data_IF_140135548631
#
_entry.id   IF_140135548631
#
_cell.length_a   1.000
_cell.length_b   1.000
_cell.length_c   1.000
_cell.angle_alpha   90.00
_cell.angle_beta   90.00
_cell.angle_gamma   90.00
#
_symmetry.space_group_name_H-M   'P 1'
#
loop_
_entity.id
_entity.type
_entity.pdbx_description
1 polymer ?
#
# COMPACT_ATOMS: atom_id res chain seq x y z
N UNK A 1 -77.42 0.53 29.03
CA UNK A 1 -77.23 2.04 28.32
C UNK A 1 -76.90 1.90 27.24
N UNK A 2 -77.14 1.65 25.98
CA UNK A 2 -76.88 1.15 24.78
C UNK A 2 -75.19 2.02 24.57
N UNK A 3 -74.48 0.46 23.64
CA UNK A 3 -73.46 1.05 22.14
C UNK A 3 -73.93 1.56 21.19
N UNK A 4 -73.10 2.46 20.82
CA UNK A 4 -73.34 3.13 19.34
C UNK A 4 -71.96 3.10 18.64
N UNK A 5 -70.98 3.08 17.95
CA UNK A 5 -70.17 2.90 17.24
C UNK A 5 -70.11 3.69 15.78
N UNK A 6 -68.62 4.58 15.36
CA UNK A 6 -68.60 4.53 13.96
C UNK A 6 -68.98 6.14 13.60
N UNK A 7 -68.24 7.19 13.69
CA UNK A 7 -67.72 7.27 12.02
C UNK A 7 -66.93 8.82 11.45
N UNK A 8 -66.28 7.90 10.34
CA UNK A 8 -65.15 8.81 9.56
C UNK A 8 -63.90 9.04 10.05
N UNK A 9 -63.13 8.16 9.49
CA UNK A 9 -61.85 8.01 8.46
C UNK A 9 -61.93 9.48 7.68
N UNK A 10 -61.13 10.59 7.31
CA UNK A 10 -60.77 10.94 6.36
C UNK A 10 -59.64 11.93 6.87
N UNK A 11 -58.61 11.80 7.07
CA UNK A 11 -57.44 12.62 6.48
C UNK A 11 -56.41 12.11 6.53
N UNK A 12 -56.06 11.63 5.24
CA UNK A 12 -54.68 11.26 4.58
C UNK A 12 -53.89 12.24 4.18
N UNK A 13 -52.80 12.20 4.56
CA UNK A 13 -51.98 13.61 5.06
C UNK A 13 -50.29 12.46 4.86
N UNK A 14 -50.13 11.71 3.72
CA UNK A 14 -48.84 12.24 3.18
C UNK A 14 -47.63 12.55 3.52
N UNK A 15 -47.13 11.61 4.67
CA UNK A 15 -45.48 11.95 4.87
C UNK A 15 -45.12 10.85 3.58
N UNK A 16 -44.54 11.84 2.47
CA UNK A 16 -43.87 10.90 1.65
C UNK A 16 -42.67 11.19 2.04
N UNK A 17 -42.34 9.63 2.07
CA UNK A 17 -40.87 9.30 1.75
C UNK A 17 -40.06 9.95 0.73
N UNK A 18 -39.00 10.44 1.33
CA UNK A 18 -37.41 11.44 0.50
C UNK A 18 -36.46 10.23 1.24
N UNK A 19 -36.11 9.35 0.73
CA UNK A 19 -34.81 8.81 0.81
C UNK A 19 -34.03 9.29 -0.05
N UNK A 20 -33.24 9.94 -0.20
CA UNK A 20 -32.36 10.68 -1.08
C UNK A 20 -31.50 9.80 -1.13
N UNK A 21 -31.75 8.59 -1.89
CA UNK A 21 -30.87 7.77 -2.50
C UNK A 21 -29.66 8.84 -3.11
N UNK A 22 -28.53 8.69 -2.30
CA UNK A 22 -27.26 9.40 -2.72
C UNK A 22 -26.32 8.02 -3.51
N UNK A 23 -27.09 7.46 -4.77
CA UNK A 23 -26.09 7.07 -5.96
C UNK A 23 -25.68 7.67 -6.10
N UNK A 24 -24.44 8.38 -5.43
CA UNK A 24 -23.17 8.55 -6.05
C UNK A 24 -22.53 7.30 -6.64
N UNK A 25 -22.53 7.72 -8.13
CA UNK A 25 -21.69 7.18 -9.26
C UNK A 25 -20.56 7.77 -8.77
N UNK A 26 -19.41 7.18 -8.20
CA UNK A 26 -18.55 7.22 -8.60
C UNK A 26 -17.79 6.73 -8.82
N UNK A 27 -17.69 7.49 -10.21
CA UNK A 27 -17.14 7.22 -11.70
C UNK A 27 -15.28 6.69 -10.81
N UNK A 28 -15.28 5.20 -11.67
CA UNK A 28 -13.78 5.09 -10.76
C UNK A 28 -13.31 5.75 -11.62
N UNK A 29 -11.90 6.42 -10.49
CA UNK A 29 -11.41 7.29 -11.59
C UNK A 29 -9.54 6.40 -11.56
N UNK A 30 -10.00 6.45 -13.09
CA UNK A 30 -8.94 5.95 -13.83
C UNK A 30 -7.57 6.31 -13.35
N UNK A 31 -7.19 6.02 -12.25
CA UNK A 31 -6.05 5.54 -11.63
C UNK A 31 -4.97 5.47 -12.98
N UNK A 32 -3.99 6.42 -13.48
CA UNK A 32 -2.97 6.02 -14.36
C UNK A 32 -1.71 5.27 -13.81
N UNK A 33 -1.47 4.83 -12.25
CA UNK A 33 -0.57 4.32 -11.48
C UNK A 33 -0.60 3.19 -12.18
N UNK A 34 0.28 2.36 -12.86
CA UNK A 34 0.29 0.94 -13.20
C UNK A 34 0.47 0.46 -12.06
N UNK A 35 0.67 0.35 -10.54
CA UNK A 35 0.94 -0.18 -9.72
C UNK A 35 -0.61 0.09 -8.55
N UNK A 36 -1.46 0.97 -9.33
CA UNK A 36 -2.88 0.94 -8.50
C UNK A 36 -3.80 -0.30 -8.57
N UNK A 37 -3.52 -1.22 -9.38
CA UNK A 37 -4.27 -2.60 -9.52
C UNK A 37 -3.47 -3.59 -8.22
N UNK A 38 -2.28 -3.87 -8.32
CA UNK A 38 -1.28 -4.21 -6.90
C UNK A 38 -1.77 -3.53 -5.45
N UNK A 39 -2.33 -2.30 -5.56
CA UNK A 39 -2.17 -1.62 -3.87
C UNK A 39 -4.04 -2.01 -3.65
N UNK A 40 -4.53 -1.43 -4.69
CA UNK A 40 -6.28 -1.59 -4.54
C UNK A 40 -6.30 -3.18 -4.15
N UNK A 41 -5.51 -4.30 -5.00
CA UNK A 41 -5.65 -6.11 -4.30
C UNK A 41 -5.26 -5.86 -2.61
N UNK A 42 -5.04 -4.92 -2.30
CA UNK A 42 -4.53 -4.67 -0.71
C UNK A 42 -3.05 -5.36 -0.91
N UNK A 43 -2.21 -5.66 -1.78
CA UNK A 43 -1.42 -6.32 -1.57
C UNK A 43 0.37 -5.17 -1.37
N UNK A 44 1.10 -5.39 -0.98
CA UNK A 44 2.60 -4.32 -0.66
C UNK A 44 3.14 -4.42 -2.03
N UNK A 45 3.55 -3.18 -2.35
CA UNK A 45 4.59 -3.17 -3.29
C UNK A 45 5.90 -2.66 -2.97
N UNK A 46 6.94 -4.15 -3.20
CA UNK A 46 8.32 -3.26 -2.99
C UNK A 46 9.38 -3.16 -4.51
N UNK A 47 9.67 -1.57 -4.54
CA UNK A 47 10.78 -1.15 -5.76
C UNK A 47 12.02 -1.55 -5.68
N UNK A 48 12.73 -2.43 -6.34
CA UNK A 48 14.18 -2.37 -5.97
C UNK A 48 14.78 -1.65 -7.13
N UNK A 49 15.70 -0.72 -6.63
CA UNK A 49 16.12 0.39 -7.57
C UNK A 49 17.66 -0.29 -7.66
N UNK A 50 17.86 0.06 -9.74
CA UNK A 50 19.05 -0.74 -10.12
C UNK A 50 19.59 -2.11 -9.46
N UNK A 51 18.62 -2.57 -9.02
CA UNK A 51 19.41 -4.01 -8.62
C UNK A 51 20.32 -4.98 -9.13
N UNK A 52 21.04 -4.59 -9.78
CA UNK A 52 22.35 -5.28 -10.91
C UNK A 52 23.73 -4.90 -11.05
N UNK A 53 24.29 -3.95 -10.13
CA UNK A 53 25.55 -3.13 -10.68
C UNK A 53 26.58 -4.35 -9.90
N UNK A 54 26.64 -5.21 -9.48
CA UNK A 54 27.92 -6.29 -8.84
C UNK A 54 27.03 -7.25 -8.19
N UNK A 55 27.10 -8.62 -8.80
CA UNK A 55 26.52 -9.62 -8.87
C UNK A 55 27.63 -10.71 -7.99
N UNK A 56 28.72 -10.09 -7.90
CA UNK A 56 30.05 -11.16 -7.64
C UNK A 56 29.78 -10.44 -5.91
N UNK A 57 29.68 -10.14 -5.18
CA UNK A 57 29.80 -8.89 -3.87
C UNK A 57 29.47 -10.17 -3.16
N UNK A 58 30.31 -10.12 -2.01
CA UNK A 58 29.22 -10.99 -0.76
C UNK A 58 28.04 -10.13 -0.27
N UNK A 59 27.97 -8.98 -0.42
CA UNK A 59 26.76 -8.07 0.04
C UNK A 59 25.67 -8.49 -0.92
N UNK A 60 26.21 -8.65 -2.04
CA UNK A 60 24.82 -9.20 -2.75
C UNK A 60 24.39 -10.55 -2.90
N UNK A 61 25.51 -11.21 -2.34
CA UNK A 61 25.10 -13.06 -2.14
C UNK A 61 23.82 -12.99 -0.79
N UNK A 62 24.12 -11.92 0.27
CA UNK A 62 23.82 -11.88 1.31
C UNK A 62 22.20 -11.40 1.02
N UNK A 63 21.76 -9.93 0.07
CA UNK A 63 20.92 -9.44 0.31
C UNK A 63 20.08 -10.06 -0.81
N UNK A 64 20.40 -10.59 -1.99
CA UNK A 64 19.69 -11.48 -2.91
C UNK A 64 19.12 -12.80 -1.98
N UNK A 65 20.16 -13.50 -1.20
CA UNK A 65 19.47 -14.43 -0.46
C UNK A 65 18.05 -14.21 0.70
N UNK A 66 18.41 -12.96 1.36
CA UNK A 66 17.37 -12.33 2.47
C UNK A 66 16.12 -12.08 1.41
N UNK A 67 16.01 -11.27 0.23
CA UNK A 67 15.01 -10.98 -0.60
C UNK A 67 14.40 -12.21 -1.29
N UNK A 68 15.14 -12.91 -1.71
CA UNK A 68 14.85 -14.11 -1.90
C UNK A 68 13.78 -14.90 -1.24
N UNK A 69 14.24 -15.17 -0.03
CA UNK A 69 13.49 -15.70 0.58
C UNK A 69 12.34 -15.15 1.29
N UNK A 70 12.46 -13.54 1.71
CA UNK A 70 11.12 -13.21 1.85
C UNK A 70 10.26 -12.70 0.86
N UNK A 71 10.67 -12.60 -0.03
CA UNK A 71 9.99 -12.85 -1.55
C UNK A 71 9.03 -13.93 -1.56
N UNK A 72 9.51 -15.33 -1.55
CA UNK A 72 8.94 -16.35 -1.50
C UNK A 72 7.83 -17.14 -0.32
N UNK A 73 8.26 -16.21 0.76
CA UNK A 73 7.31 -16.97 2.02
C UNK A 73 6.05 -15.71 1.95
N UNK A 74 6.33 -14.26 1.06
CA UNK A 74 5.63 -13.67 0.97
C UNK A 74 4.28 -13.34 -0.17
N UNK A 75 4.77 -14.12 -1.26
CA UNK A 75 4.23 -14.25 -2.78
C UNK A 75 2.38 -13.73 -2.65
N UNK A 76 1.92 -13.71 -1.65
CA UNK A 76 0.41 -13.79 -1.49
C UNK A 76 0.09 -12.12 -1.59
N UNK A 77 0.89 -11.35 -0.59
CA UNK A 77 1.12 -10.06 0.40
C UNK A 77 1.51 -9.18 -0.44
N UNK A 78 2.94 -9.65 -1.28
CA UNK A 78 3.93 -8.55 -1.64
C UNK A 78 4.31 -8.87 -3.23
N UNK A 79 4.37 -7.75 -3.73
CA UNK A 79 4.63 -8.07 -5.38
C UNK A 79 5.90 -6.59 -5.25
N UNK A 80 7.08 -7.66 -6.18
CA UNK A 80 9.02 -6.83 -6.11
C UNK A 80 8.35 -6.46 -7.57
N UNK A 81 8.80 -5.35 -7.77
CA UNK A 81 9.53 -4.78 -9.15
C UNK A 81 10.88 -4.18 -9.17
N UNK A 82 11.49 -4.65 -9.87
CA UNK A 82 13.21 -3.91 -10.28
C UNK A 82 12.67 -2.79 -11.12
N UNK A 83 12.77 -1.66 -10.95
CA UNK A 83 12.77 -0.27 -11.49
C UNK A 83 14.26 0.41 -11.59
N UNK A 84 14.20 0.52 -13.04
CA UNK A 84 15.53 1.90 -13.20
C UNK A 84 15.16 3.20 -12.75
N UNK A 85 16.69 3.76 -11.93
CA UNK A 85 15.96 5.38 -11.50
C UNK A 85 15.40 6.19 -12.84
N UNK A 86 15.78 6.32 -14.02
CA UNK A 86 14.95 6.85 -15.19
C UNK A 86 13.38 6.41 -14.56
N UNK A 87 13.12 4.80 -14.77
CA UNK A 87 11.62 4.68 -14.79
C UNK A 87 10.90 5.26 -13.17
N UNK A 88 12.07 4.78 -12.30
CA UNK A 88 11.19 6.10 -11.05
C UNK A 88 11.52 7.29 -10.88
N UNK A 89 12.24 8.15 -11.84
CA UNK A 89 11.58 9.19 -11.85
C UNK A 89 10.52 9.63 -12.94
N UNK A 90 9.87 8.73 -13.72
CA UNK A 90 8.63 8.84 -14.53
C UNK A 90 7.63 8.76 -13.74
N UNK A 91 7.71 8.11 -12.77
CA UNK A 91 6.53 7.40 -12.23
C UNK A 91 6.24 8.13 -10.61
N UNK A 92 7.04 8.64 -9.61
CA UNK A 92 7.28 9.19 -8.77
C UNK A 92 7.71 10.97 -8.42
N UNK A 93 7.12 11.63 -7.76
CA UNK A 93 7.62 12.94 -7.65
C UNK A 93 8.76 13.05 -6.46
N UNK A 94 9.96 13.18 -6.73
CA UNK A 94 10.98 13.73 -6.05
C UNK A 94 11.82 12.56 -5.54
N UNK A 95 11.55 11.59 -6.91
CA UNK A 95 12.20 9.92 -7.26
C UNK A 95 13.99 10.20 -7.57
N UNK A 96 15.00 11.75 -7.74
CA UNK A 96 15.98 11.68 -7.04
C UNK A 96 16.68 11.48 -5.81
N UNK A 97 15.46 12.00 -4.54
CA UNK A 97 16.01 11.13 -3.42
C UNK A 97 16.27 9.55 -3.18
N UNK A 98 15.83 8.83 -3.77
CA UNK A 98 15.78 7.42 -3.75
C UNK A 98 16.48 7.04 -5.07
N UNK A 99 17.82 7.27 -5.60
CA UNK A 99 18.15 7.13 -6.27
C UNK A 99 19.86 5.88 -6.30
N UNK A 100 20.37 5.64 -4.89
CA UNK A 100 21.12 4.57 -4.48
C UNK A 100 20.78 3.38 -4.80
N UNK A 101 21.89 2.70 -5.52
CA UNK A 101 21.65 1.01 -6.48
C UNK A 101 21.24 0.29 -5.10
N UNK A 102 20.59 -0.57 -5.24
CA UNK A 102 19.89 -1.85 -4.42
C UNK A 102 18.98 -1.00 -3.37
N UNK A 103 18.82 -0.06 -3.27
CA UNK A 103 17.64 0.27 -2.25
C UNK A 103 16.11 0.31 -2.73
N UNK A 104 15.42 0.03 -1.27
CA UNK A 104 14.03 -0.31 -2.00
C UNK A 104 13.14 0.80 -1.41
N UNK A 105 12.14 0.75 -1.95
CA UNK A 105 10.88 1.43 -1.44
C UNK A 105 9.87 0.49 -1.10
N UNK A 106 9.15 0.28 -0.02
CA UNK A 106 7.85 -0.39 0.72
C UNK A 106 6.98 0.46 0.42
N UNK A 107 5.49 -0.11 -0.25
CA UNK A 107 4.39 0.77 -0.01
C UNK A 107 3.10 -0.24 0.01
N UNK A 108 1.76 0.37 0.71
CA UNK A 108 1.25 -0.46 0.78
C UNK A 108 -0.39 0.55 0.81
N UNK A 109 -1.48 0.13 1.15
CA UNK A 109 -2.45 1.37 1.16
C UNK A 109 -2.72 1.45 2.10
N UNK A 110 -3.29 2.61 3.19
CA UNK A 110 -3.13 2.76 4.46
C UNK A 110 -2.22 2.54 5.38
N UNK A 111 -1.17 2.36 4.76
CA UNK A 111 -0.17 1.72 5.72
C UNK A 111 0.84 2.78 5.55
N UNK A 112 2.04 3.42 6.24
CA UNK A 112 3.23 4.14 6.34
C UNK A 112 4.16 3.49 4.98
N UNK A 113 4.44 4.05 3.84
CA UNK A 113 5.86 3.87 3.01
C UNK A 113 6.75 3.93 3.59
N UNK A 114 7.80 3.29 3.32
CA UNK A 114 9.48 2.89 4.04
C UNK A 114 10.12 2.96 2.61
N UNK A 115 11.37 3.48 2.84
CA UNK A 115 12.72 3.73 2.03
C UNK A 115 14.01 3.39 3.16
N UNK A 116 14.13 2.27 2.17
CA UNK A 116 16.35 1.45 2.85
C UNK A 116 16.79 2.02 1.77
N UNK A 117 17.81 2.88 2.40
CA UNK A 117 18.73 3.30 1.32
C UNK A 117 19.89 1.92 1.27
N UNK A 118 20.15 1.47 -0.37
CA UNK A 118 20.80 0.41 -0.40
C UNK A 118 20.64 -1.06 -0.40
N UNK A 119 21.69 -2.30 -0.45
CA UNK A 119 20.63 -2.89 -0.38
C UNK A 119 20.74 -3.70 1.34
N UNK A 120 19.36 -4.41 1.58
CA UNK A 120 18.86 -4.95 3.12
C UNK A 120 19.24 -6.44 3.00
N UNK A 121 20.66 -6.00 3.98
CA UNK A 121 21.34 -7.54 4.38
C UNK A 121 20.90 -8.06 5.90
N UNK A 122 20.10 -6.80 6.90
CA UNK A 122 19.85 -6.87 7.67
C UNK A 122 17.96 -7.94 7.69
N UNK A 123 17.96 -9.59 8.14
CA UNK A 123 16.68 -9.72 7.93
C UNK A 123 15.51 -9.12 8.79
N UNK A 124 15.91 -8.45 9.63
CA UNK A 124 14.84 -7.41 11.13
C UNK A 124 14.73 -5.73 10.64
N UNK A 125 14.73 -6.09 9.44
CA UNK A 125 14.25 -4.85 8.34
C UNK A 125 12.83 -5.55 7.40
N UNK A 126 12.87 -6.54 6.93
CA UNK A 126 11.94 -7.31 6.66
C UNK A 126 10.63 -7.49 7.63
N UNK A 127 11.31 -8.19 8.63
CA UNK A 127 10.22 -8.20 9.40
C UNK A 127 9.69 -6.93 9.81
N UNK A 128 10.60 -6.01 10.46
CA UNK A 128 9.53 -4.91 10.63
C UNK A 128 8.61 -4.45 9.49
N UNK A 129 8.92 -4.52 8.64
CA UNK A 129 7.30 -4.38 7.40
C UNK A 129 6.44 -5.12 7.79
N UNK A 130 7.11 -6.25 7.37
CA UNK A 130 5.96 -7.19 7.65
C UNK A 130 5.08 -7.59 9.08
N UNK A 131 5.23 -6.58 10.07
CA UNK A 131 4.97 -6.81 11.40
C UNK A 131 3.66 -5.56 11.04
N UNK A 132 4.48 -4.55 10.47
CA UNK A 132 3.98 -3.04 10.72
C UNK A 132 2.88 -3.33 9.80
N UNK A 133 3.26 -4.27 8.34
CA UNK A 133 1.95 -4.20 7.17
C UNK A 133 1.00 -4.82 7.11
N UNK A 134 1.26 -5.52 8.47
CA UNK A 134 -0.13 -6.63 8.82
C UNK A 134 -0.70 -6.26 10.35
N UNK A 135 0.27 -4.97 10.89
CA UNK A 135 -0.77 -3.86 11.88
C UNK A 135 -0.50 -4.88 13.08
N UNK A 136 0.20 -5.65 13.33
CA UNK A 136 0.68 -6.64 14.29
C UNK A 136 1.48 -5.64 15.27
N UNK A 137 1.78 -5.95 16.34
CA UNK A 137 3.35 -5.10 17.14
C UNK A 137 4.35 -5.53 16.84
N UNK A 138 5.05 -4.59 16.49
CA UNK A 138 6.60 -4.57 16.25
C UNK A 138 7.19 -4.98 17.50
N UNK A 139 7.54 -6.49 17.79
CA UNK A 139 8.11 -7.52 19.12
C UNK A 139 9.00 -8.53 18.27
N UNK A 140 9.83 -8.59 19.00
CA UNK A 140 10.40 -7.88 20.31
C UNK A 140 11.03 -6.39 20.06
N UNK A 141 11.00 -5.44 20.95
CA UNK A 141 11.52 -4.18 20.57
C UNK A 141 12.40 -3.86 19.92
N UNK A 142 13.81 -4.33 20.09
CA UNK A 142 15.03 -4.36 19.39
C UNK A 142 14.36 -4.24 17.77
N UNK A 143 13.52 -5.11 17.24
CA UNK A 143 12.91 -4.28 16.02
C UNK A 143 12.58 -3.11 15.31
N UNK A 144 12.38 -2.33 16.62
CA UNK A 144 12.70 -0.83 16.49
C UNK A 144 13.66 -0.16 15.93
N UNK A 145 14.87 -0.60 16.02
CA UNK A 145 16.23 -0.14 15.81
C UNK A 145 16.31 -0.83 14.14
N UNK A 146 15.77 -1.36 13.84
CA UNK A 146 15.52 -2.26 12.00
C UNK A 146 14.40 -0.82 11.36
N UNK A 147 14.14 -0.28 11.75
CA UNK A 147 12.98 0.63 11.08
C UNK A 147 13.39 1.12 10.08
N UNK A 148 13.21 1.25 8.88
CA UNK A 148 13.48 2.28 7.59
C UNK A 148 12.96 3.54 7.74
N UNK A 149 13.75 4.39 7.07
CA UNK A 149 13.18 5.50 6.61
C UNK A 149 11.52 5.91 6.68
N UNK A 150 10.93 6.59 6.80
CA UNK A 150 9.66 6.91 6.90
C UNK A 150 9.36 7.74 5.72
N UNK A 151 8.97 7.79 4.98
CA UNK A 151 8.43 8.74 3.35
C UNK A 151 7.06 8.64 3.31
N UNK A 152 6.95 9.32 2.63
CA UNK A 152 6.09 10.28 1.41
C UNK A 152 5.69 9.92 -0.07
N UNK A 153 5.46 8.78 -0.40
CA UNK A 153 5.81 8.21 -2.00
C UNK A 153 4.84 9.20 -2.52
N UNK A 154 4.37 10.04 -3.47
CA UNK A 154 3.66 10.11 -4.28
C UNK A 154 3.66 9.52 -6.08
N UNK A 155 2.72 9.36 -6.18
CA UNK A 155 2.92 8.69 -7.98
C UNK A 155 2.60 9.83 -8.85
N UNK A 156 3.57 10.07 -9.87
CA UNK A 156 2.68 11.06 -11.11
C UNK A 156 1.20 10.65 -11.44
N UNK A 157 0.76 11.87 -11.27
CA UNK A 157 -0.88 11.58 -12.31
C UNK A 157 0.04 11.31 -13.98
N UNK A 158 -0.94 10.49 -14.60
CA UNK A 158 -1.24 10.91 -16.10
C UNK A 158 -1.12 12.16 -16.51
N UNK A 159 -0.81 12.99 -17.36
CA UNK A 159 -1.31 14.12 -18.48
C UNK A 159 -2.46 13.20 -19.07
#
# INVERSE_FOLDING_TARGET
MLVIYNNMQKKALLKSFFIFLFMGISLPAFSCNPFDKELNAGKAIVFIIDGAENTQSEQYADWSHYLNQFSSDNTKTYVFHKISKDKLKGIIHNADKYNTPYSMIFMKNGKPDYFYEGPVIEPQIYRFIELTYEGKPVKPEYLLQYAPDKVSIKFKKCD
#
